data_IF_763446103021
#
_entry.id   IF_763446103021
#
_cell.length_a   1.000
_cell.length_b   1.000
_cell.length_c   1.000
_cell.angle_alpha   90.00
_cell.angle_beta   90.00
_cell.angle_gamma   90.00
#
_symmetry.space_group_name_H-M   'P 1'
#
loop_
_entity.id
_entity.type
_entity.pdbx_description
1 polymer ?
#
# COMPACT_ATOMS: atom_id res chain seq x y z
N UNK A 1 -10.69 -9.62 5.60
CA UNK A 1 -10.06 -9.06 4.82
C UNK A 1 -8.88 -8.24 5.51
N UNK A 2 -7.94 -7.99 6.37
CA UNK A 2 -6.98 -8.31 6.71
C UNK A 2 -6.14 -9.10 6.29
N UNK A 3 -6.30 -10.66 6.03
CA UNK A 3 -5.18 -11.32 5.60
C UNK A 3 -5.46 -11.11 4.06
N UNK A 4 -6.47 -10.30 3.54
CA UNK A 4 -5.92 -9.67 1.82
C UNK A 4 -5.15 -8.96 1.91
N UNK A 5 -4.23 -8.32 3.00
CA UNK A 5 -3.47 -7.39 2.48
C UNK A 5 -2.12 -8.19 2.13
N UNK A 6 -1.38 -9.12 2.51
CA UNK A 6 0.02 -9.39 1.91
C UNK A 6 -0.26 -10.30 0.15
N UNK A 7 -1.93 -10.23 0.01
CA UNK A 7 -2.21 -10.94 -1.46
C UNK A 7 -1.69 -9.34 -1.96
N UNK A 8 -2.72 -8.52 -1.34
CA UNK A 8 -2.64 -7.01 -2.69
C UNK A 8 -1.21 -7.06 -2.57
N UNK A 9 -0.04 -6.98 -1.28
CA UNK A 9 1.15 -6.52 -1.74
C UNK A 9 2.19 -7.49 -3.02
N UNK A 10 1.68 -8.60 -3.08
CA UNK A 10 2.14 -9.58 -3.59
C UNK A 10 1.42 -9.18 -5.10
N UNK A 11 0.25 -9.09 -5.70
CA UNK A 11 -0.56 -8.63 -7.23
C UNK A 11 0.45 -7.37 -7.14
N UNK A 12 0.73 -6.34 -6.20
CA UNK A 12 1.35 -5.48 -6.52
C UNK A 12 2.99 -5.41 -6.68
N UNK A 13 3.74 -6.09 -6.07
CA UNK A 13 5.00 -6.38 -6.12
C UNK A 13 5.24 -6.92 -7.55
N UNK A 14 3.99 -7.71 -7.79
CA UNK A 14 4.36 -8.87 -9.29
C UNK A 14 3.87 -7.74 -10.66
N UNK A 15 3.14 -7.01 -10.59
CA UNK A 15 3.00 -5.43 -11.37
C UNK A 15 4.58 -4.81 -11.25
N UNK A 16 4.98 -4.72 -10.14
CA UNK A 16 6.26 -4.02 -10.42
C UNK A 16 7.13 -4.30 -11.34
N UNK A 17 7.37 -5.74 -10.77
CA UNK A 17 8.31 -6.90 -11.46
C UNK A 17 8.08 -6.93 -12.96
N UNK A 18 6.69 -6.84 -13.30
CA UNK A 18 6.51 -6.69 -14.84
C UNK A 18 6.90 -5.52 -15.08
N UNK A 19 6.72 -4.52 -14.61
CA UNK A 19 7.04 -3.24 -15.17
C UNK A 19 8.74 -3.48 -15.74
N UNK A 20 9.71 -4.05 -14.39
CA UNK A 20 11.07 -3.65 -14.92
C UNK A 20 11.36 -4.91 -15.61
N UNK A 21 11.00 -6.10 -16.42
CA UNK A 21 10.61 -6.98 -17.47
C UNK A 21 10.27 -5.69 -18.64
N UNK A 22 9.21 -4.97 -18.69
CA UNK A 22 9.09 -4.52 -19.92
C UNK A 22 9.41 -3.17 -20.27
N UNK A 23 10.22 -2.34 -19.26
CA UNK A 23 10.22 -0.80 -19.22
C UNK A 23 11.51 -0.59 -20.28
N UNK A 24 12.65 -1.41 -20.61
CA UNK A 24 13.70 -1.86 -21.56
C UNK A 24 13.36 -2.46 -22.80
N UNK A 25 12.56 -2.76 -23.00
CA UNK A 25 11.69 -3.78 -24.20
C UNK A 25 10.87 -2.97 -25.31
N UNK A 26 10.79 -3.54 -26.31
CA UNK A 26 9.91 -2.81 -27.41
C UNK A 26 8.62 -2.92 -26.97
N UNK A 27 7.84 -3.56 -26.05
CA UNK A 27 6.67 -3.89 -25.19
C UNK A 27 5.94 -2.72 -24.64
N UNK A 28 5.70 -1.42 -25.07
CA UNK A 28 5.26 -0.20 -25.09
C UNK A 28 3.44 -0.47 -24.47
N UNK A 29 3.11 -1.41 -25.21
CA UNK A 29 1.32 -1.18 -24.54
C UNK A 29 1.46 -2.21 -22.84
N UNK A 30 2.20 -3.13 -23.43
CA UNK A 30 2.17 -4.10 -22.00
C UNK A 30 2.76 -3.23 -20.98
N UNK A 31 3.99 -2.59 -21.12
CA UNK A 31 4.49 -1.65 -19.88
C UNK A 31 3.29 -0.59 -19.69
N UNK A 32 2.68 -0.08 -20.65
CA UNK A 32 1.86 0.60 -20.06
C UNK A 32 0.51 0.47 -19.00
N UNK A 33 0.11 -0.96 -19.63
CA UNK A 33 -0.41 -1.56 -18.76
C UNK A 33 -0.06 -1.86 -17.22
N UNK A 34 0.98 -2.20 -17.23
CA UNK A 34 1.34 -2.98 -16.14
C UNK A 34 1.40 -2.28 -15.18
N UNK A 35 1.80 -0.77 -15.41
CA UNK A 35 2.05 0.69 -15.02
C UNK A 35 0.67 0.90 -14.33
N UNK A 36 -0.18 1.29 -15.25
CA UNK A 36 -1.31 1.39 -14.97
C UNK A 36 -1.82 0.56 -13.90
N UNK A 37 -1.81 -0.81 -13.55
CA UNK A 37 -2.10 -1.76 -12.61
C UNK A 37 -1.50 -1.84 -11.81
N UNK A 38 -0.41 -1.45 -11.24
CA UNK A 38 0.69 -1.13 -9.94
C UNK A 38 0.39 0.01 -9.60
N UNK A 39 0.06 1.52 -10.18
CA UNK A 39 -0.34 2.48 -9.73
C UNK A 39 -2.28 2.55 -9.38
N UNK A 40 -2.86 1.77 -9.60
CA UNK A 40 -4.34 1.21 -9.74
C UNK A 40 -4.05 1.02 -7.88
N UNK A 41 -3.45 -0.01 -7.82
CA UNK A 41 -3.06 -0.45 -6.44
C UNK A 41 -2.34 0.40 -5.68
N UNK A 42 -1.57 1.12 -5.99
CA UNK A 42 -1.14 1.78 -4.99
C UNK A 42 -1.89 3.00 -4.81
N UNK A 43 -2.54 3.90 -5.80
CA UNK A 43 -3.48 4.74 -5.40
C UNK A 43 -4.81 4.66 -5.26
N UNK A 44 -5.37 3.69 -5.82
CA UNK A 44 -6.68 3.59 -5.33
C UNK A 44 -6.84 2.56 -4.42
N UNK A 45 -6.06 1.31 -4.43
CA UNK A 45 -6.67 0.43 -3.36
C UNK A 45 -6.55 0.76 -2.24
N UNK A 46 -5.02 1.25 -1.84
CA UNK A 46 -4.58 1.00 -1.00
C UNK A 46 -5.63 2.44 0.43
N UNK A 47 -5.37 3.57 -0.49
CA UNK A 47 -6.20 4.62 0.31
C UNK A 47 -7.74 4.35 0.97
N UNK A 48 -8.38 3.58 0.21
CA UNK A 48 -10.10 2.94 0.34
C UNK A 48 -9.68 1.79 1.20
N UNK A 49 -8.96 0.74 0.73
CA UNK A 49 -9.09 -0.36 1.28
C UNK A 49 -8.90 -0.37 2.55
N UNK A 50 -7.67 -0.09 3.38
CA UNK A 50 -7.02 0.14 4.49
C UNK A 50 -8.40 0.71 5.64
N UNK A 51 -8.95 2.18 5.73
CA UNK A 51 -9.65 2.26 6.35
C UNK A 51 -10.96 1.20 6.37
N UNK A 52 -11.64 1.10 4.88
CA UNK A 52 -12.67 -0.06 5.07
C UNK A 52 -12.38 -1.56 5.79
N UNK A 53 -10.96 -2.34 5.84
CA UNK A 53 -10.60 -3.19 6.15
C UNK A 53 -10.78 -3.10 7.82
N UNK A 54 -10.52 -2.09 8.31
CA UNK A 54 -9.98 -1.65 9.85
C UNK A 54 -11.41 -1.29 10.67
N UNK A 55 -12.10 -0.28 9.45
CA UNK A 55 -13.58 -0.31 10.41
C UNK A 55 -14.63 -1.35 10.30
N UNK A 56 -14.19 -2.23 9.63
CA UNK A 56 -14.71 -3.72 8.84
C UNK A 56 -14.84 -4.30 11.01
N UNK A 57 -13.60 -4.37 11.54
CA UNK A 57 -13.26 -4.79 12.55
C UNK A 57 -12.95 -4.22 14.04
N UNK A 58 -13.46 -2.80 13.67
CA UNK A 58 -13.65 -1.72 14.99
C UNK A 58 -14.75 -1.66 15.66
N UNK A 59 -14.79 -1.94 17.03
CA UNK A 59 -15.95 -2.32 17.72
C UNK A 59 -16.32 -1.25 18.34
N UNK A 60 -15.45 -0.14 18.95
CA UNK A 60 -15.61 1.39 18.97
C UNK A 60 -16.10 2.18 17.97
N UNK A 61 -17.54 2.81 18.05
CA UNK A 61 -18.49 3.21 17.47
C UNK A 61 -17.42 4.82 16.91
N UNK A 62 -16.96 5.42 17.66
CA UNK A 62 -16.28 6.32 17.80
C UNK A 62 -15.20 6.69 16.66
N UNK A 63 -14.41 5.33 16.82
CA UNK A 63 -13.19 5.32 15.72
C UNK A 63 -13.70 4.48 14.58
N UNK A 64 -15.09 4.14 14.36
CA UNK A 64 -15.86 3.38 13.61
C UNK A 64 -16.55 4.39 12.37
N UNK A 65 -16.61 5.55 13.02
CA UNK A 65 -16.91 6.46 12.54
C UNK A 65 -15.68 7.71 11.78
N UNK A 66 -14.29 7.51 12.53
CA UNK A 66 -13.51 7.87 12.14
C UNK A 66 -12.51 7.84 11.01
N UNK A 67 -12.71 6.38 11.18
CA UNK A 67 -12.34 5.23 9.85
C UNK A 67 -13.38 5.70 8.82
N UNK A 68 -14.33 5.88 8.88
CA UNK A 68 -15.42 6.04 7.80
C UNK A 68 -15.07 7.36 7.40
N UNK A 69 -14.27 8.39 7.89
CA UNK A 69 -13.89 9.74 7.65
C UNK A 69 -13.03 9.25 6.53
N UNK A 70 -12.06 8.86 6.79
CA UNK A 70 -10.96 8.36 6.31
C UNK A 70 -11.22 7.40 5.41
N UNK A 71 -11.85 6.80 4.71
CA UNK A 71 -12.70 6.22 3.66
C UNK A 71 -13.33 7.10 2.50
N UNK A 72 -14.03 8.01 3.33
CA UNK A 72 -14.04 8.87 2.15
C UNK A 72 -13.35 9.58 1.89
N UNK A 73 -12.25 10.10 2.79
CA UNK A 73 -11.03 11.17 2.25
C UNK A 73 -10.41 10.19 1.34
N UNK A 74 -10.48 8.98 1.12
CA UNK A 74 -9.51 8.05 0.43
C UNK A 74 -10.39 7.65 -0.47
N UNK A 75 -11.64 7.64 -0.71
CA UNK A 75 -12.11 7.76 -2.01
C UNK A 75 -11.57 8.87 -3.14
N UNK A 76 -12.24 9.94 -2.04
CA UNK A 76 -11.89 11.18 -3.06
C UNK A 76 -10.40 11.30 -3.74
N UNK A 77 -9.45 10.51 -2.47
CA UNK A 77 -7.58 10.44 -3.34
C UNK A 77 -8.07 9.49 -4.56
N UNK A 78 -8.60 8.44 -4.04
CA UNK A 78 -8.98 7.57 -5.12
C UNK A 78 -9.22 8.25 -6.43
N UNK A 79 -10.35 8.71 -6.65
CA UNK A 79 -11.12 9.80 -8.08
C UNK A 79 -9.90 10.37 -8.40
N UNK A 80 -9.78 11.48 -7.57
CA UNK A 80 -8.50 12.30 -8.33
C UNK A 80 -7.27 11.76 -9.14
N UNK A 81 -7.00 10.21 -8.50
CA UNK A 81 -5.26 9.36 -8.90
C UNK A 81 -5.91 9.19 -10.23
N UNK A 82 -7.90 8.61 -10.22
CA UNK A 82 -7.53 7.76 -11.59
C UNK A 82 -8.22 9.22 -12.68
N UNK A 83 -8.87 10.03 -12.40
CA UNK A 83 -8.41 11.50 -12.98
C UNK A 83 -7.53 11.67 -13.55
N UNK A 84 -6.46 11.63 -12.69
CA UNK A 84 -5.13 11.76 -13.33
C UNK A 84 -4.35 11.32 -14.26
N UNK A 85 -4.37 9.92 -14.01
CA UNK A 85 -4.09 8.62 -14.82
C UNK A 85 -4.94 9.02 -16.19
N UNK A 86 -6.07 9.05 -15.89
CA UNK A 86 -6.74 9.22 -17.66
C UNK A 86 -6.70 10.53 -18.43
N UNK A 87 -6.49 11.87 -17.76
CA UNK A 87 -5.80 13.43 -18.34
C UNK A 87 -4.64 12.90 -18.42
N UNK A 88 -3.45 12.58 -17.76
CA UNK A 88 -2.36 12.69 -18.29
C UNK A 88 -1.70 11.33 -17.42
N UNK A 89 -1.33 10.38 -19.21
CA UNK A 89 -1.29 9.29 -19.07
C UNK A 89 0.34 8.51 -18.35
N UNK A 90 -0.16 7.66 -17.59
CA UNK A 90 1.65 7.36 -16.87
C UNK A 90 2.17 6.83 -17.22
N UNK A 91 3.80 6.80 -17.45
CA UNK A 91 4.62 6.21 -17.63
C UNK A 91 5.98 5.82 -16.26
N UNK A 92 6.76 4.68 -16.88
CA UNK A 92 7.17 4.32 -15.66
C UNK A 92 8.92 4.74 -16.43
N UNK A 93 9.95 5.41 -15.86
CA UNK A 93 11.05 5.91 -15.96
C UNK A 93 12.28 5.01 -15.10
N UNK A 94 13.55 4.72 -15.58
CA UNK A 94 14.57 4.09 -14.69
C UNK A 94 15.35 5.39 -13.76
N UNK A 95 14.83 5.16 -12.51
CA UNK A 95 15.77 6.35 -11.60
C UNK A 95 17.12 5.56 -10.74
N UNK A 96 18.20 5.58 -10.97
CA UNK A 96 19.15 4.77 -10.43
C UNK A 96 18.71 3.12 -10.44
N UNK A 97 18.78 2.91 -9.05
CA UNK A 97 18.35 1.54 -8.97
C UNK A 97 16.87 1.11 -8.61
N UNK A 98 15.76 2.28 -9.02
CA UNK A 98 14.20 2.54 -8.54
C UNK A 98 13.91 2.77 -9.67
N UNK A 99 12.28 2.24 -10.19
CA UNK A 99 11.28 2.83 -11.19
C UNK A 99 10.68 4.46 -10.43
N UNK A 100 11.00 5.11 -11.32
CA UNK A 100 10.07 6.47 -11.26
C UNK A 100 8.99 6.41 -12.03
N UNK A 101 7.98 6.52 -11.16
CA UNK A 101 6.54 6.78 -12.11
C UNK A 101 6.10 8.49 -12.37
N UNK A 102 6.21 8.76 -13.71
CA UNK A 102 5.67 10.55 -13.98
C UNK A 102 4.72 9.91 -15.05
N UNK A 103 3.81 11.50 -15.06
CA UNK A 103 2.61 11.63 -15.75
C UNK A 103 2.94 12.33 -17.30
N UNK A 104 2.15 11.93 -18.38
CA UNK A 104 2.71 12.52 -19.66
C UNK A 104 2.18 13.95 -19.49
N UNK A 105 2.87 15.26 -19.56
CA UNK A 105 2.24 16.79 -19.52
C UNK A 105 1.94 17.03 -18.37
N UNK A 106 1.82 16.44 -17.27
CA UNK A 106 1.53 17.13 -15.82
C UNK A 106 2.46 17.88 -15.22
N UNK A 107 3.92 17.60 -15.79
CA UNK A 107 5.00 18.48 -14.52
C UNK A 107 4.87 18.20 -13.49
N UNK A 108 5.55 19.04 -12.29
CA UNK A 108 5.33 18.39 -10.94
C UNK A 108 4.55 18.54 -10.03
N UNK A 109 2.93 19.00 -10.87
CA UNK A 109 1.99 18.65 -10.50
C UNK A 109 1.69 17.43 -9.49
N UNK A 110 1.53 16.26 -9.61
CA UNK A 110 1.72 15.00 -8.98
C UNK A 110 2.48 15.02 -8.07
N UNK A 111 3.79 15.63 -7.99
CA UNK A 111 4.63 15.83 -6.93
C UNK A 111 4.76 16.46 -5.86
N UNK A 112 3.17 17.36 -5.88
CA UNK A 112 2.97 18.37 -4.99
C UNK A 112 3.25 17.78 -3.39
N UNK A 113 3.36 18.59 -2.07
CA UNK A 113 3.42 17.84 -0.91
C UNK A 113 1.81 17.67 -0.28
N UNK A 114 1.17 18.72 -0.69
CA UNK A 114 0.30 18.70 -0.41
C UNK A 114 -0.94 17.35 -0.98
N UNK A 115 -0.68 16.66 -2.19
CA UNK A 115 -1.43 15.32 -2.65
C UNK A 115 -0.95 14.30 -2.01
N UNK A 116 0.76 14.33 -1.73
CA UNK A 116 1.55 13.23 -0.73
C UNK A 116 0.49 13.16 0.49
N UNK A 117 0.58 14.25 1.32
CA UNK A 117 -0.38 14.24 2.35
C UNK A 117 -1.91 14.00 2.00
N UNK A 118 -2.49 14.39 1.77
CA UNK A 118 -3.46 13.72 1.40
C UNK A 118 -4.09 12.20 1.12
N UNK A 119 -2.82 11.65 0.37
CA UNK A 119 -2.28 10.45 0.30
C UNK A 119 -2.08 9.38 1.22
N UNK A 120 -1.33 10.40 2.19
CA UNK A 120 -0.95 9.65 3.30
C UNK A 120 -1.62 9.40 4.81
N UNK A 121 -2.85 9.97 4.93
CA UNK A 121 -3.72 10.25 5.76
C UNK A 121 -4.24 9.47 5.64
N UNK A 122 -5.89 8.71 4.63
CA UNK A 122 -6.16 7.59 4.85
C UNK A 122 -5.36 6.27 4.27
N UNK A 123 -4.40 6.82 4.59
CA UNK A 123 -3.51 5.32 4.32
C UNK A 123 -2.67 4.60 5.45
N UNK A 124 -2.03 5.62 6.11
CA UNK A 124 -0.93 5.50 7.26
C UNK A 124 -2.09 6.00 8.61
N UNK A 125 -3.02 7.00 9.23
CA UNK A 125 -3.70 6.77 9.61
C UNK A 125 -4.96 5.96 10.52
N UNK A 126 -5.54 5.04 9.77
CA UNK A 126 -6.14 4.14 9.65
C UNK A 126 -5.49 3.22 10.90
N UNK A 127 -4.61 2.76 10.75
CA UNK A 127 -3.55 1.68 11.97
C UNK A 127 -3.41 2.52 13.01
N UNK A 128 -3.15 3.49 13.56
CA UNK A 128 -3.19 4.73 14.61
C UNK A 128 -4.49 4.56 15.26
N UNK A 129 -5.78 5.28 14.89
CA UNK A 129 -6.79 4.75 14.85
C UNK A 129 -7.84 3.30 15.20
N UNK A 130 -7.15 2.30 14.75
CA UNK A 130 -7.96 1.27 15.25
C UNK A 130 -7.48 0.86 16.93
N UNK A 131 -8.42 0.06 17.36
CA UNK A 131 -8.10 -1.00 18.43
C UNK A 131 -6.88 -1.70 18.88
N UNK A 132 -6.76 -2.51 17.06
CA UNK A 132 -5.66 -3.50 17.16
C UNK A 132 -4.14 -3.06 17.49
N UNK A 133 -4.06 -4.11 18.45
CA UNK A 133 -2.48 -3.31 18.73
C UNK A 133 -1.39 -3.87 17.97
N UNK A 134 -1.79 -4.41 17.08
CA UNK A 134 -0.94 -5.34 15.62
C UNK A 134 -1.22 -3.93 14.62
N UNK A 135 -2.38 -3.08 14.47
CA UNK A 135 -1.96 -2.61 13.49
C UNK A 135 -1.58 -1.34 14.24
N UNK A 136 -1.08 -0.39 14.91
CA UNK A 136 -0.52 0.61 15.97
C UNK A 136 0.96 -0.18 15.11
N UNK A 137 1.54 -1.35 15.20
CA UNK A 137 3.13 -2.00 15.34
C UNK A 137 3.22 -1.50 13.34
N UNK A 138 2.04 -2.33 12.89
CA UNK A 138 1.87 -2.17 11.35
C UNK A 138 2.17 -0.43 10.82
N UNK A 139 1.56 0.27 11.27
CA UNK A 139 1.55 2.12 11.11
C UNK A 139 2.57 2.53 11.55
N UNK A 140 2.93 2.23 12.68
CA UNK A 140 4.67 2.58 12.64
C UNK A 140 5.40 2.14 11.93
N UNK A 141 5.53 0.37 11.35
CA UNK A 141 6.76 0.38 10.73
C UNK A 141 6.17 1.22 9.14
N UNK A 142 5.08 0.93 8.60
CA UNK A 142 5.16 1.86 7.80
C UNK A 142 5.16 3.24 7.50
N UNK A 143 5.11 4.08 8.55
CA UNK A 143 5.13 5.69 8.84
C UNK A 143 6.89 5.73 8.32
N UNK A 144 8.04 4.98 9.79
CA UNK A 144 9.02 4.36 9.66
C UNK A 144 9.60 4.57 8.15
N UNK A 145 8.92 3.62 7.14
CA UNK A 145 9.47 3.08 6.40
C UNK A 145 9.24 4.37 5.03
N UNK A 146 8.29 4.62 5.07
CA UNK A 146 8.12 5.90 4.27
C UNK A 146 9.27 6.98 4.60
N UNK A 147 9.11 7.59 5.78
CA UNK A 147 10.36 8.19 6.24
C UNK A 147 11.94 7.90 5.32
N UNK A 148 12.09 7.01 5.77
CA UNK A 148 12.99 6.58 5.19
C UNK A 148 13.42 6.21 3.63
N UNK A 149 12.25 6.05 3.17
CA UNK A 149 12.07 6.21 1.32
C UNK A 149 12.48 7.66 1.51
N UNK A 150 11.68 8.93 1.73
CA UNK A 150 11.48 10.14 1.58
C UNK A 150 13.42 10.53 1.68
N UNK A 151 13.99 10.11 2.77
CA UNK A 151 14.70 10.94 2.75
C UNK A 151 16.44 9.88 1.78
N UNK A 152 15.53 8.77 1.38
CA UNK A 152 16.96 8.02 0.67
C UNK A 152 16.53 8.33 -1.18
N UNK A 153 15.85 8.16 -1.41
CA UNK A 153 15.10 8.05 -2.86
C UNK A 153 13.25 8.79 -3.07
N UNK A 154 13.51 10.24 -3.26
CA UNK A 154 12.50 11.10 -3.47
C UNK A 154 11.24 10.62 -4.59
N UNK A 155 12.51 10.46 -5.65
CA UNK A 155 12.39 10.13 -7.15
C UNK A 155 11.28 9.40 -7.26
N UNK A 156 11.91 8.03 -6.39
CA UNK A 156 11.32 6.54 -6.44
C UNK A 156 10.54 6.16 -5.21
N UNK A 157 10.22 6.94 -4.32
CA UNK A 157 9.30 7.29 -3.39
C UNK A 157 8.17 5.82 -3.30
N UNK A 158 7.56 5.91 -4.61
CA UNK A 158 6.64 4.31 -4.46
C UNK A 158 6.59 3.58 -4.51
N UNK A 159 7.95 2.98 -5.19
CA UNK A 159 8.79 1.95 -5.42
C UNK A 159 9.62 1.42 -4.16
N UNK A 160 10.12 1.96 -3.41
CA UNK A 160 10.63 1.61 -2.35
C UNK A 160 9.95 1.52 -1.07
N UNK A 161 9.12 2.79 -0.93
CA UNK A 161 8.17 2.26 -0.13
C UNK A 161 6.94 0.84 -0.32
N UNK A 162 6.13 0.62 -1.40
CA UNK A 162 5.45 -0.40 -1.89
C UNK A 162 6.97 -1.61 -1.03
N UNK A 163 7.75 -1.65 -2.02
CA UNK A 163 8.90 -2.70 -1.52
C UNK A 163 8.75 -3.23 0.33
N UNK A 164 9.52 -1.63 0.57
CA UNK A 164 9.43 -2.31 2.24
C UNK A 164 8.12 -2.82 2.50
N UNK A 165 6.91 -2.56 2.43
CA UNK A 165 5.46 -2.83 2.96
C UNK A 165 5.16 -3.99 3.06
N UNK A 166 5.70 -4.78 1.71
CA UNK A 166 5.32 -5.66 1.02
C UNK A 166 6.49 -7.08 1.86
N UNK A 167 7.59 -6.52 2.28
CA UNK A 167 8.38 -7.67 3.10
C UNK A 167 7.95 -7.59 4.26
N UNK A 168 7.51 -6.17 4.94
CA UNK A 168 6.87 -5.92 6.51
C UNK A 168 5.52 -7.15 6.33
N UNK A 169 4.82 -6.93 5.32
CA UNK A 169 3.48 -7.79 5.41
C UNK A 169 3.96 -9.32 5.13
N UNK A 170 5.16 -10.03 4.73
CA UNK A 170 5.49 -11.23 4.77
C UNK A 170 6.15 -11.53 6.16
N UNK A 171 6.94 -10.78 6.93
CA UNK A 171 6.97 -10.85 8.37
C UNK A 171 5.57 -11.11 9.00
N UNK A 172 5.05 -10.68 8.65
CA UNK A 172 3.14 -10.48 9.91
C UNK A 172 2.65 -11.73 9.86
N UNK A 173 2.49 -12.22 8.24
CA UNK A 173 2.11 -13.30 7.59
C UNK A 173 2.93 -14.64 8.72
N UNK A 174 4.19 -14.68 8.89
CA UNK A 174 4.94 -15.51 9.22
C UNK A 174 4.69 -15.58 10.35
N UNK A 175 4.48 -14.39 11.63
CA UNK A 175 4.59 -14.16 12.79
C UNK A 175 3.13 -14.94 13.19
N UNK A 176 2.38 -14.75 12.27
CA UNK A 176 0.42 -15.07 12.52
C UNK A 176 0.64 -16.80 12.70
N UNK A 177 1.25 -17.49 11.56
CA UNK A 177 0.86 -18.25 11.00
C UNK A 177 1.82 -19.59 11.73
N UNK A 178 3.54 -18.88 12.51
CA UNK A 178 4.02 -19.17 13.90
C UNK A 178 3.42 -19.42 14.89
N UNK A 179 2.82 -18.59 15.29
CA UNK A 179 1.68 -18.18 16.80
C UNK A 179 0.33 -19.42 16.48
N UNK A 180 -0.15 -19.48 15.12
CA UNK A 180 -1.57 -20.61 15.08
C UNK A 180 -0.62 -21.77 15.41
N UNK A 181 0.41 -22.08 14.59
CA UNK A 181 0.89 -23.69 14.76
C UNK A 181 1.09 -23.69 16.13
N UNK A 182 1.69 -23.06 16.97
CA UNK A 182 2.10 -22.89 18.62
C UNK A 182 0.81 -23.02 19.29
N UNK A 183 -0.09 -22.78 18.61
CA UNK A 183 -1.42 -22.70 19.56
C UNK A 183 -2.19 -23.89 19.22
N UNK A 184 -1.87 -24.28 18.08
CA UNK A 184 -2.80 -25.69 17.64
C UNK A 184 -1.67 -26.71 18.64
N UNK A 185 -0.34 -26.94 18.30
CA UNK A 185 0.42 -27.96 19.46
C UNK A 185 0.10 -28.24 20.78
N UNK A 186 -0.42 -26.86 21.22
CA UNK A 186 -0.96 -26.85 22.65
C UNK A 186 -2.07 -27.50 22.66
N UNK A 187 -2.79 -27.23 21.79
CA UNK A 187 -4.20 -28.12 22.30
C UNK A 187 -4.34 -29.35 22.06
N UNK A 188 -3.45 -29.75 21.05
CA UNK A 188 -3.03 -30.91 20.77
C UNK A 188 -2.45 -32.14 21.84
N UNK A 189 -1.62 -31.13 22.50
CA UNK A 189 -0.76 -31.87 23.97
C UNK A 189 -1.59 -31.94 25.06
N UNK A 190 -2.87 -30.78 25.12
CA UNK A 190 -3.96 -30.78 26.16
C UNK A 190 -4.74 -31.68 25.93
N UNK A 191 -5.00 -31.94 24.70
CA UNK A 191 -6.23 -33.04 24.63
C UNK A 191 -5.32 -34.40 24.58
N UNK A 192 -4.27 -34.78 24.78
CA UNK A 192 -3.13 -35.90 25.51
C UNK A 192 -3.33 -36.84 26.74
N UNK A 193 -4.06 -35.44 27.84
CA UNK A 193 -3.58 -35.56 29.57
C UNK A 193 -5.39 -36.13 29.90
#
# INVERSE_FOLDING_TARGET
MIAAIPLLFAAQQSAEGAVWLTITGDHHTLNRVVVIIFLGIALVVWPTWLPFALRRVERSVTRRRTLGALLVAGSLVAICAVLLMVSFPPFARIAGHSISYDYAGSGDAPKHPLLLLAYLVPTVAPFFVSTLSMARVLGSVLASSLLVSSLVQRDALTSVWCFFAAVLSGLILLALAREQRATLARAVAGSAL
#
